data_IF_199106851140
#
_entry.id   IF_199106851140
#
_cell.length_a   1.000
_cell.length_b   1.000
_cell.length_c   1.000
_cell.angle_alpha   90.00
_cell.angle_beta   90.00
_cell.angle_gamma   90.00
#
_symmetry.space_group_name_H-M   'P 1'
#
loop_
_entity.id
_entity.type
_entity.pdbx_description
1 polymer ?
#
# COMPACT_ATOMS: atom_id res chain seq x y z
N UNK A 1 -4.20 -7.03 17.76
CA UNK A 1 -3.65 -5.36 17.79
C UNK A 1 -2.93 -5.70 17.21
N UNK A 2 -1.16 -6.11 17.36
CA UNK A 2 -0.20 -6.19 16.76
C UNK A 2 0.31 -6.83 15.29
N UNK A 3 -0.76 -7.63 15.21
CA UNK A 3 -0.34 -8.42 13.71
C UNK A 3 -1.15 -7.76 12.74
N UNK A 4 -2.23 -6.82 12.92
CA UNK A 4 -2.85 -6.57 11.33
C UNK A 4 -2.38 -5.14 10.75
N UNK A 5 -1.87 -4.47 12.06
CA UNK A 5 -0.65 -3.04 11.69
C UNK A 5 0.67 -3.79 10.94
N UNK A 6 1.08 -5.02 11.55
CA UNK A 6 1.96 -5.23 10.77
C UNK A 6 1.99 -5.84 9.37
N UNK A 7 0.80 -6.74 9.27
CA UNK A 7 0.56 -6.57 7.93
C UNK A 7 0.60 -5.54 6.73
N UNK A 8 -0.59 -4.37 7.25
CA UNK A 8 -0.37 -3.52 6.47
C UNK A 8 0.88 -2.83 6.67
N UNK A 9 1.77 -2.95 7.10
CA UNK A 9 3.00 -2.24 6.81
C UNK A 9 4.18 -2.81 6.28
N UNK A 10 3.46 -4.24 6.05
CA UNK A 10 4.49 -5.36 5.05
C UNK A 10 3.67 -4.67 3.41
N UNK A 11 2.81 -4.93 3.19
CA UNK A 11 2.08 -4.47 2.39
C UNK A 11 2.50 -3.19 1.44
N UNK A 12 2.56 -1.81 2.52
CA UNK A 12 3.20 -0.75 2.09
C UNK A 12 4.30 -1.07 1.66
N UNK A 13 5.19 -1.51 2.83
CA UNK A 13 6.44 -1.73 2.17
C UNK A 13 6.63 -2.54 0.47
N UNK A 14 6.28 -3.39 0.37
CA UNK A 14 6.06 -4.14 -0.94
C UNK A 14 5.10 -2.85 -2.11
N UNK A 15 4.62 -1.83 -1.82
CA UNK A 15 4.05 -0.59 -2.87
C UNK A 15 4.81 0.05 -2.98
N UNK A 16 5.78 0.43 -2.12
CA UNK A 16 7.06 1.52 -2.11
C UNK A 16 7.82 0.52 -2.62
N UNK A 17 8.38 -0.52 -2.97
CA UNK A 17 9.56 -1.25 -3.07
C UNK A 17 8.88 -1.59 -4.92
N UNK A 18 7.65 -1.56 -5.23
CA UNK A 18 7.42 -1.67 -6.38
C UNK A 18 7.44 0.09 -7.12
N UNK A 19 6.54 0.85 -6.68
CA UNK A 19 7.33 2.28 -7.01
C UNK A 19 9.09 2.32 -7.27
N UNK A 20 9.61 2.24 -6.00
CA UNK A 20 11.17 2.42 -6.02
C UNK A 20 11.52 1.79 -7.55
N UNK A 21 10.85 0.35 -7.89
CA UNK A 21 11.25 -0.31 -9.44
C UNK A 21 10.90 0.35 -10.26
N UNK A 22 9.89 0.95 -10.21
CA UNK A 22 8.92 1.70 -11.35
C UNK A 22 7.91 1.77 -12.14
N UNK A 23 7.42 0.92 -10.91
CA UNK A 23 5.73 0.76 -11.15
C UNK A 23 4.91 1.10 -10.03
N UNK A 24 3.48 1.20 -10.46
CA UNK A 24 1.92 1.57 -9.98
C UNK A 24 1.67 0.14 -10.31
N UNK A 25 0.54 -0.39 -9.06
CA UNK A 25 0.06 -1.54 -9.17
C UNK A 25 -1.26 -1.10 -10.10
N UNK A 26 -1.91 -0.17 -10.19
CA UNK A 26 -2.63 0.37 -10.78
C UNK A 26 -3.92 -0.77 -10.78
N UNK A 27 -4.29 -1.80 -9.76
CA UNK A 27 -5.50 -2.16 -9.14
C UNK A 27 -5.47 -2.90 -7.97
N UNK A 28 -4.44 -1.96 -6.79
CA UNK A 28 -4.43 -2.87 -5.59
C UNK A 28 -5.13 -2.80 -4.85
N UNK A 29 -5.86 -4.37 -4.11
CA UNK A 29 -6.93 -4.49 -3.40
C UNK A 29 -6.49 -5.69 -2.43
N UNK A 30 -6.94 -6.40 -1.66
CA UNK A 30 -7.05 -7.71 -0.13
C UNK A 30 -6.53 -8.88 -1.26
N UNK A 31 -7.29 -9.22 -2.45
CA UNK A 31 -7.35 -10.00 -3.16
C UNK A 31 -6.06 -10.14 -4.30
N UNK A 32 -5.37 -9.16 -4.56
CA UNK A 32 -4.00 -9.20 -4.83
C UNK A 32 -2.75 -9.07 -3.61
N UNK A 33 -2.98 -10.00 -2.66
CA UNK A 33 -2.29 -9.82 -1.88
C UNK A 33 -2.10 -10.98 -0.74
N UNK A 34 -0.95 -11.90 -0.91
CA UNK A 34 -0.60 -13.60 -0.44
C UNK A 34 0.30 -13.03 1.12
N UNK A 35 -0.71 -13.58 1.97
CA UNK A 35 0.24 -13.48 3.24
C UNK A 35 0.82 -15.13 3.74
N UNK A 36 1.97 -15.36 3.85
CA UNK A 36 2.56 -16.26 4.64
C UNK A 36 3.30 -16.34 5.55
N UNK A 37 3.66 -17.19 6.14
CA UNK A 37 5.02 -17.00 7.48
C UNK A 37 6.22 -16.26 7.34
N UNK A 38 6.65 -16.23 6.04
CA UNK A 38 7.73 -15.86 5.25
C UNK A 38 7.70 -14.13 5.00
N UNK A 39 6.26 -13.42 5.06
CA UNK A 39 6.07 -12.20 4.57
C UNK A 39 4.79 -12.08 3.46
N UNK A 40 4.65 -10.93 3.06
CA UNK A 40 3.62 -10.81 2.07
C UNK A 40 3.89 -10.44 0.64
N UNK A 41 3.46 -10.94 -0.53
CA UNK A 41 3.65 -10.99 -1.62
C UNK A 41 2.66 -10.11 -2.17
N UNK A 42 2.97 -9.38 -3.59
CA UNK A 42 2.13 -8.55 -3.86
C UNK A 42 2.45 -8.82 -5.46
N UNK A 43 0.83 -9.62 -6.11
CA UNK A 43 0.55 -9.93 -7.48
C UNK A 43 -0.64 -9.33 -8.24
N UNK A 44 -0.74 -10.25 -9.33
CA UNK A 44 -1.25 -9.41 -10.22
C UNK A 44 -1.22 -8.40 -10.80
N UNK A 45 -0.13 -7.96 -11.92
CA UNK A 45 0.36 -7.16 -12.23
C UNK A 45 -0.07 -6.37 -13.80
N UNK A 46 -1.03 -6.96 -14.38
CA UNK A 46 -1.37 -6.68 -15.87
C UNK A 46 -1.70 -5.65 -15.76
N UNK A 47 -2.39 -4.87 -15.02
CA UNK A 47 -2.93 -3.24 -14.89
C UNK A 47 -1.66 -2.20 -14.60
N UNK A 48 -0.75 -2.87 -14.53
CA UNK A 48 0.72 -1.62 -13.71
C UNK A 48 1.01 -1.04 -14.74
N UNK A 49 1.59 -0.02 -14.50
CA UNK A 49 1.69 1.09 -14.89
C UNK A 49 2.73 2.05 -14.81
N UNK A 50 3.66 2.42 -15.32
CA UNK A 50 5.06 2.99 -15.30
C UNK A 50 4.88 4.20 -14.13
N UNK A 51 5.88 4.17 -13.33
CA UNK A 51 5.56 6.02 -12.14
C UNK A 51 5.60 6.96 -13.07
N UNK A 52 6.46 7.51 -14.56
CA UNK A 52 6.44 8.49 -15.38
C UNK A 52 5.08 8.62 -16.11
N UNK A 53 3.83 7.34 -15.66
CA UNK A 53 2.51 7.71 -16.48
C UNK A 53 1.71 8.69 -15.70
N UNK A 54 1.16 9.51 -16.83
CA UNK A 54 0.32 11.33 -16.28
C UNK A 54 -0.33 10.70 -15.10
N UNK A 55 -0.68 9.10 -14.77
CA UNK A 55 -2.14 9.24 -13.69
C UNK A 55 -1.23 8.14 -12.86
N UNK A 56 -0.06 8.50 -12.64
CA UNK A 56 0.63 7.50 -11.82
C UNK A 56 0.16 7.68 -10.13
N UNK A 57 0.82 8.89 -9.72
CA UNK A 57 -0.11 9.90 -8.68
C UNK A 57 -1.59 9.27 -8.42
N UNK A 58 -2.67 9.53 -9.37
CA UNK A 58 -3.96 9.54 -8.88
C UNK A 58 -4.14 7.85 -8.46
N UNK A 59 -3.48 7.14 -9.89
CA UNK A 59 -3.62 5.51 -9.34
C UNK A 59 -2.69 5.18 -7.91
N UNK A 60 -1.92 5.43 -7.85
CA UNK A 60 -1.29 5.17 -6.31
C UNK A 60 -2.31 5.86 -5.32
N UNK A 61 -2.65 6.44 -5.39
CA UNK A 61 -3.64 7.12 -4.25
C UNK A 61 -4.83 6.39 -4.09
N UNK A 62 -5.23 5.72 -5.00
CA UNK A 62 -6.11 4.88 -5.19
C UNK A 62 -6.47 3.68 -4.30
N UNK A 63 -4.96 3.07 -5.21
CA UNK A 63 -3.99 1.36 -4.56
C UNK A 63 -4.57 1.95 -3.24
N UNK A 64 -3.95 2.98 -2.67
CA UNK A 64 -3.65 3.32 -0.92
C UNK A 64 -5.55 3.14 -0.22
N UNK A 65 -5.97 3.90 -0.82
CA UNK A 65 -7.68 4.09 -0.44
C UNK A 65 -8.23 2.58 -0.78
N UNK A 66 -7.93 1.72 -1.26
CA UNK A 66 -8.55 0.84 -1.99
C UNK A 66 -8.28 0.06 0.07
N UNK A 67 -6.76 -0.34 -0.40
CA UNK A 67 -5.88 -1.42 0.87
C UNK A 67 -6.61 -0.83 2.12
N UNK A 68 -6.23 0.90 2.46
CA UNK A 68 -6.55 0.96 3.47
C UNK A 68 -8.51 0.67 4.21
N UNK A 69 -8.91 1.27 2.96
CA UNK A 69 -10.83 0.87 3.46
C UNK A 69 -10.63 -0.45 3.53
N UNK A 70 -10.16 -1.58 2.92
CA UNK A 70 -10.08 -3.17 3.19
C UNK A 70 -10.32 -2.88 4.95
N UNK A 71 -8.72 -2.92 5.11
CA UNK A 71 -8.02 -2.69 6.45
C UNK A 71 -9.29 -2.04 7.51
N UNK A 72 -9.71 -0.53 7.65
CA UNK A 72 -10.40 0.30 8.14
C UNK A 72 -11.71 -0.78 8.66
N UNK A 73 -12.62 -1.51 7.28
CA UNK A 73 -13.37 -2.30 7.39
C UNK A 73 -13.49 -3.30 7.95
N UNK A 74 -12.58 -4.26 7.70
CA UNK A 74 -11.85 -5.84 8.28
C UNK A 74 -11.77 -5.35 9.77
N UNK A 75 -11.09 -4.58 10.32
CA UNK A 75 -10.51 -4.32 11.44
C UNK A 75 -10.60 -3.30 11.67
N UNK A 76 -11.05 -2.25 12.39
CA UNK A 76 -12.03 -0.96 13.02
C UNK A 76 -10.86 -0.75 13.73
N UNK A 77 -10.75 -1.32 14.60
CA UNK A 77 -10.05 -0.96 16.12
C UNK A 77 -8.52 -1.40 16.02
N UNK A 78 -8.24 -1.35 15.18
CA UNK A 78 -6.62 -2.46 14.61
C UNK A 78 -6.00 -1.48 13.70
N UNK A 79 -6.60 -0.48 12.83
CA UNK A 79 -6.54 0.15 11.93
C UNK A 79 -6.12 1.66 12.53
N UNK A 80 -5.19 1.75 12.49
CA UNK A 80 -4.48 3.80 12.40
C UNK A 80 -5.58 4.34 11.80
N UNK A 81 -5.99 5.74 12.06
CA UNK A 81 -6.23 6.38 11.23
C UNK A 81 -5.22 7.11 10.33
N UNK A 82 -5.02 7.27 9.06
CA UNK A 82 -4.26 7.28 8.33
C UNK A 82 -4.40 8.32 7.58
N UNK A 83 -3.71 9.73 7.01
CA UNK A 83 -4.10 10.15 5.77
C UNK A 83 -3.69 9.61 4.35
N UNK A 84 -4.39 9.42 3.49
CA UNK A 84 -4.42 8.80 2.48
C UNK A 84 -3.30 9.40 1.45
N UNK A 85 -3.35 10.58 0.98
CA UNK A 85 -2.91 11.49 0.23
C UNK A 85 -1.22 11.36 0.57
N UNK A 86 -0.94 11.53 2.43
CA UNK A 86 0.76 11.99 2.85
C UNK A 86 0.66 10.44 2.80
N UNK A 87 0.08 9.16 2.82
CA UNK A 87 0.93 7.81 2.68
C UNK A 87 1.46 7.33 1.51
N UNK A 88 0.41 8.03 0.29
CA UNK A 88 1.02 7.98 -1.06
C UNK A 88 1.95 8.46 -1.15
N UNK A 89 1.93 9.94 -1.19
CA UNK A 89 3.58 10.85 -1.20
C UNK A 89 4.19 9.69 -0.69
N UNK A 90 4.43 9.97 0.79
CA UNK A 90 5.27 9.13 0.81
C UNK A 90 6.10 7.43 0.68
N UNK A 91 5.27 7.37 -0.43
CA UNK A 91 5.68 5.94 -0.76
C UNK A 91 6.23 6.00 -2.26
N UNK A 92 6.23 7.10 -2.85
CA UNK A 92 6.84 8.22 -3.74
C UNK A 92 8.15 8.42 -3.52
N UNK A 93 8.64 8.86 -2.48
CA UNK A 93 9.67 9.19 -1.87
C UNK A 93 10.56 8.48 -1.85
N UNK A 94 10.75 7.57 -1.79
CA UNK A 94 11.42 5.64 -0.70
C UNK A 94 11.31 6.58 0.41
N UNK A 95 10.54 7.34 1.30
CA UNK A 95 10.67 7.54 2.15
C UNK A 95 9.61 6.79 3.41
N UNK A 96 9.05 6.07 2.61
CA UNK A 96 8.28 5.34 3.64
C UNK A 96 8.83 4.31 4.87
N UNK A 97 9.39 5.00 5.81
CA UNK A 97 9.54 3.76 7.00
C UNK A 97 9.00 3.24 7.67
N UNK A 98 7.72 3.89 8.01
CA UNK A 98 7.14 3.20 9.29
C UNK A 98 5.37 3.98 8.66
N UNK A 99 4.56 2.88 9.21
CA UNK A 99 3.18 3.74 9.36
C UNK A 99 2.97 4.48 10.87
N UNK A 100 3.64 4.16 11.56
CA UNK A 100 3.76 5.00 12.77
C UNK A 100 4.04 6.47 12.99
N UNK A 101 4.65 6.74 11.89
CA UNK A 101 5.41 8.12 11.00
C UNK A 101 3.95 9.03 11.01
N UNK A 102 2.92 8.46 10.33
CA UNK A 102 2.12 8.73 9.74
C UNK A 102 0.68 9.18 10.04
N UNK A 103 0.43 8.51 11.34
CA UNK A 103 -0.38 8.15 12.50
C UNK A 103 -0.35 9.59 13.61
#
# INVERSE_FOLDING_TARGET
PGQVRGVLELVLEEMAAAYAAGYVHADMSEYNVFVSAEGVTVFDWPQAVPTDHANSEELLERDVENLLGYFERKYPNETPDLDRRALADALTADEFESVAELA
#
